data_IF_788505518140
#
_entry.id   IF_788505518140
#
_cell.length_a   1.000
_cell.length_b   1.000
_cell.length_c   1.000
_cell.angle_alpha   90.00
_cell.angle_beta   90.00
_cell.angle_gamma   90.00
#
_symmetry.space_group_name_H-M   'P 1'
#
loop_
_entity.id
_entity.type
_entity.pdbx_description
1 polymer ?
#
# COMPACT_ATOMS: atom_id res chain seq x y z
N UNK A 1 13.79 28.53 -6.32
CA UNK A 1 12.72 27.59 -6.43
C UNK A 1 12.88 26.19 -6.89
N UNK A 2 13.12 25.72 -5.51
CA UNK A 2 12.50 23.91 -5.65
C UNK A 2 11.42 24.02 -6.35
N UNK A 3 10.92 23.39 -7.45
CA UNK A 3 10.40 22.43 -8.12
C UNK A 3 10.20 20.91 -7.44
N UNK A 4 9.17 21.28 -6.81
CA UNK A 4 8.33 19.83 -5.93
C UNK A 4 7.64 19.01 -7.09
N UNK A 5 7.57 17.91 -7.32
CA UNK A 5 7.14 16.92 -7.74
C UNK A 5 5.90 16.40 -6.97
N UNK A 6 4.54 16.18 -7.05
CA UNK A 6 3.74 15.02 -6.69
C UNK A 6 3.42 14.12 -7.15
N UNK A 7 2.81 12.82 -6.31
CA UNK A 7 2.08 11.81 -7.15
C UNK A 7 1.30 11.40 -5.40
N UNK A 8 0.16 10.89 -6.24
CA UNK A 8 -0.82 10.09 -5.25
C UNK A 8 -0.57 8.70 -5.03
N UNK A 9 -0.79 8.17 -3.85
CA UNK A 9 -0.36 6.62 -3.75
C UNK A 9 -2.50 5.94 -3.28
N UNK A 10 -2.81 5.16 -3.99
CA UNK A 10 -4.03 4.82 -3.59
C UNK A 10 -3.98 3.34 -3.45
N UNK A 11 -4.76 2.50 -2.48
CA UNK A 11 -4.37 1.07 -2.34
C UNK A 11 -6.09 0.56 -1.93
N UNK A 12 -5.92 -0.51 -1.70
CA UNK A 12 -6.79 -1.77 -1.14
C UNK A 12 -8.29 -0.92 -1.55
N UNK A 13 -8.81 -0.66 -2.37
CA UNK A 13 -10.47 -0.08 -2.96
C UNK A 13 -11.39 -1.16 -3.01
N UNK A 14 -11.34 -2.96 -2.32
CA UNK A 14 -12.17 -3.95 -2.47
C UNK A 14 -13.65 -3.35 -2.15
N UNK A 15 -13.62 -3.27 -4.07
CA UNK A 15 -15.38 -2.80 -4.48
C UNK A 15 -16.28 -3.96 -4.10
N UNK A 16 -17.33 -3.67 -3.51
CA UNK A 16 -18.44 -4.58 -2.99
C UNK A 16 -19.04 -4.26 -4.04
N UNK A 17 -19.44 -5.05 -5.32
CA UNK A 17 -20.54 -4.69 -5.99
C UNK A 17 -21.90 -5.01 -5.71
N UNK A 18 -22.10 -5.65 -4.63
CA UNK A 18 -23.43 -6.28 -3.72
C UNK A 18 -23.73 -4.94 -2.39
N UNK A 19 -23.08 -3.90 -2.19
CA UNK A 19 -23.77 -3.40 -1.68
C UNK A 19 -25.10 -2.52 -1.67
N UNK A 20 -25.70 -2.72 -0.71
CA UNK A 20 -27.01 -1.65 -0.91
C UNK A 20 -27.41 -1.73 0.49
N UNK A 21 -28.35 -0.57 0.90
CA UNK A 21 -28.85 -0.23 2.16
C UNK A 21 -30.25 -0.75 2.09
N UNK A 22 -30.25 -1.92 3.11
CA UNK A 22 -31.65 -2.60 3.47
C UNK A 22 -31.83 -2.92 4.85
N UNK A 23 -33.13 -3.21 5.38
CA UNK A 23 -33.57 -3.47 6.77
C UNK A 23 -33.22 -4.95 6.88
N UNK A 24 -32.95 -5.81 6.19
CA UNK A 24 -31.96 -6.83 6.84
C UNK A 24 -30.48 -6.96 6.92
N UNK A 25 -29.91 -6.21 7.69
CA UNK A 25 -28.69 -5.95 7.86
C UNK A 25 -27.45 -7.28 7.78
N UNK A 26 -27.67 -8.09 7.46
CA UNK A 26 -27.33 -9.14 6.98
C UNK A 26 -26.66 -9.42 5.64
N UNK A 27 -27.67 -8.43 4.99
CA UNK A 27 -27.98 -8.56 3.37
C UNK A 27 -27.55 -7.18 2.44
N UNK A 28 -26.75 -6.68 3.79
CA UNK A 28 -26.42 -4.98 3.19
C UNK A 28 -25.07 -5.43 2.06
N UNK A 29 -24.04 -6.20 2.31
CA UNK A 29 -23.04 -6.25 1.80
C UNK A 29 -22.60 -7.60 2.05
N UNK A 30 -21.86 -8.57 0.71
CA UNK A 30 -21.33 -10.26 1.29
C UNK A 30 -20.44 -9.82 1.49
N UNK A 31 -19.48 -8.98 1.89
CA UNK A 31 -18.05 -9.09 2.38
C UNK A 31 -18.54 -8.85 4.14
N UNK A 32 -19.22 -8.87 4.43
CA UNK A 32 -19.73 -9.15 6.00
C UNK A 32 -20.26 -10.44 6.23
N UNK A 33 -19.75 -11.21 5.58
CA UNK A 33 -20.18 -12.69 5.36
C UNK A 33 -21.51 -12.77 6.05
N UNK A 34 -22.64 -12.90 6.63
CA UNK A 34 -24.00 -12.95 6.83
C UNK A 34 -23.79 -12.07 8.23
N UNK A 35 -22.71 -11.28 8.53
CA UNK A 35 -22.68 -10.79 9.44
C UNK A 35 -23.77 -9.41 9.75
N UNK A 36 -24.58 -8.86 11.07
CA UNK A 36 -24.88 -8.02 10.72
C UNK A 36 -24.63 -6.56 10.56
N UNK A 37 -24.33 -5.74 9.32
CA UNK A 37 -23.62 -4.52 9.10
C UNK A 37 -23.66 -3.55 10.45
N UNK A 38 -22.88 -3.04 10.69
CA UNK A 38 -23.13 -1.87 12.32
C UNK A 38 -24.35 -0.53 12.26
N UNK A 39 -23.59 0.02 11.34
CA UNK A 39 -24.49 1.24 10.76
C UNK A 39 -24.43 1.74 9.60
N UNK A 40 -24.68 0.92 8.95
CA UNK A 40 -24.47 0.94 7.45
C UNK A 40 -25.42 2.46 6.83
N UNK A 41 -24.61 3.11 5.34
CA UNK A 41 -24.54 4.16 5.33
C UNK A 41 -24.50 4.55 3.37
N UNK A 42 -24.28 5.71 2.88
CA UNK A 42 -24.05 5.80 1.32
C UNK A 42 -23.18 5.89 1.23
N UNK A 43 -21.93 5.85 2.03
CA UNK A 43 -20.31 5.61 1.95
C UNK A 43 -20.09 4.49 2.55
N UNK A 44 -20.51 3.55 2.80
CA UNK A 44 -20.13 1.78 3.50
C UNK A 44 -20.41 1.54 5.10
N UNK A 45 -19.87 0.77 5.71
CA UNK A 45 -20.05 0.28 6.73
C UNK A 45 -18.56 -0.47 7.51
N UNK A 46 -18.61 -0.20 8.74
CA UNK A 46 -16.56 -0.68 9.11
C UNK A 46 -16.91 -2.61 8.98
N UNK A 47 -18.21 -3.10 8.47
CA UNK A 47 -18.44 -4.71 8.51
C UNK A 47 -18.28 -4.47 6.81
N UNK A 48 -18.13 -4.00 6.04
CA UNK A 48 -18.37 -4.11 4.62
C UNK A 48 -17.15 -3.24 3.74
N UNK A 49 -16.58 -3.95 2.95
CA UNK A 49 -16.25 -3.71 1.71
C UNK A 49 -16.62 -2.71 1.46
N UNK A 50 -15.79 -1.44 0.21
CA UNK A 50 -16.73 -0.47 -0.35
C UNK A 50 -17.52 -0.42 -1.25
N UNK A 51 -19.07 0.48 -0.88
CA UNK A 51 -19.69 0.62 -1.85
C UNK A 51 -18.76 1.53 -2.96
N UNK A 52 -19.77 1.16 -3.98
CA UNK A 52 -18.62 1.84 -5.18
C UNK A 52 -18.62 3.53 -5.11
N UNK A 53 -19.73 4.26 -4.38
CA UNK A 53 -19.93 5.61 -4.16
C UNK A 53 -18.84 5.66 -3.43
N UNK A 54 -18.36 5.20 -2.35
CA UNK A 54 -16.75 5.64 -1.56
C UNK A 54 -15.49 5.74 -2.46
N UNK A 55 -15.93 4.64 -3.35
CA UNK A 55 -14.50 4.45 -4.42
C UNK A 55 -14.61 6.13 -5.28
N UNK A 56 -15.79 5.99 -5.57
CA UNK A 56 -15.59 7.40 -6.58
C UNK A 56 -16.06 8.66 -5.49
N UNK A 57 -16.04 8.79 -4.60
CA UNK A 57 -16.08 9.97 -3.58
C UNK A 57 -14.31 9.90 -3.45
N UNK A 58 -13.70 9.11 -2.94
CA UNK A 58 -11.96 9.22 -3.24
C UNK A 58 -11.30 10.07 -4.24
N UNK A 59 -11.59 9.19 -5.89
CA UNK A 59 -11.25 9.80 -6.90
C UNK A 59 -11.73 11.14 -7.34
N UNK A 60 -13.28 11.33 -6.72
CA UNK A 60 -13.74 12.77 -7.23
C UNK A 60 -12.86 13.72 -5.95
N UNK A 61 -12.46 13.14 -4.91
CA UNK A 61 -11.47 14.85 -4.59
C UNK A 61 -10.19 14.26 -4.76
N UNK A 62 -9.76 13.85 -4.94
CA UNK A 62 -8.11 13.47 -5.83
C UNK A 62 -8.42 14.75 -6.61
N UNK A 63 -9.47 14.41 -7.69
CA UNK A 63 -9.37 15.33 -8.90
C UNK A 63 -9.65 16.77 -8.35
N UNK A 64 -10.44 17.31 -7.36
CA UNK A 64 -10.97 18.47 -6.90
C UNK A 64 -10.18 19.17 -6.09
N UNK A 65 -9.16 17.96 -5.70
CA UNK A 65 -8.68 19.15 -4.73
C UNK A 65 -7.03 20.15 -5.65
N UNK A 66 -7.13 19.75 -7.08
CA UNK A 66 -6.18 21.07 -7.55
C UNK A 66 -5.02 20.74 -7.53
N UNK A 67 -4.49 19.34 -6.62
CA UNK A 67 -3.13 19.45 -6.48
C UNK A 67 -2.02 18.85 -7.99
N UNK A 68 -1.17 19.56 -8.30
CA UNK A 68 -0.62 19.29 -9.35
C UNK A 68 0.39 17.90 -9.41
N UNK A 69 -0.37 16.70 -9.95
CA UNK A 69 0.39 15.66 -9.64
C UNK A 69 0.94 15.30 -11.18
N UNK A 70 2.23 14.01 -10.97
CA UNK A 70 3.16 14.10 -12.10
C UNK A 70 2.58 12.42 -12.42
N UNK A 71 2.34 11.86 -11.61
CA UNK A 71 1.78 10.00 -11.47
C UNK A 71 1.06 10.04 -10.55
N UNK A 72 0.16 8.89 -10.30
CA UNK A 72 0.13 7.89 -9.34
C UNK A 72 0.31 6.59 -9.44
N UNK A 73 0.31 6.43 -8.35
CA UNK A 73 0.56 4.70 -7.80
C UNK A 73 -0.45 4.02 -7.16
N UNK A 74 -0.91 2.44 -7.57
CA UNK A 74 -1.82 2.03 -7.08
C UNK A 74 -1.72 0.47 -6.81
N UNK A 75 -1.55 0.10 -5.45
CA UNK A 75 -0.94 -1.01 -4.97
C UNK A 75 -2.02 -1.79 -5.24
N UNK A 76 -3.18 -2.19 -5.54
CA UNK A 76 -3.56 -3.05 -5.83
C UNK A 76 -4.71 -3.54 -5.11
N UNK A 77 -5.85 -4.63 -5.00
CA UNK A 77 -6.62 -5.59 -4.14
C UNK A 77 -8.26 -4.55 -4.64
N UNK A 78 -8.45 -5.35 -5.70
CA UNK A 78 -9.57 -4.78 -6.07
C UNK A 78 -10.89 -5.38 -5.69
N UNK A 79 -10.78 -6.84 -6.03
CA UNK A 79 -11.92 -7.42 -5.67
C UNK A 79 -12.54 -7.52 -3.72
N UNK A 80 -13.71 -7.90 -3.47
CA UNK A 80 -13.99 -8.04 -1.97
C UNK A 80 -13.87 -9.21 -1.40
N UNK A 81 -13.76 -8.87 -0.03
CA UNK A 81 -13.64 -9.96 0.79
C UNK A 81 -14.78 -10.95 0.53
N UNK A 82 -15.07 -11.77 -0.01
CA UNK A 82 -16.26 -12.75 0.01
C UNK A 82 -15.50 -14.16 -0.15
N UNK A 83 -16.04 -15.85 0.67
CA UNK A 83 -15.59 -16.60 -0.20
C UNK A 83 -15.09 -17.16 -1.41
N UNK A 84 -14.13 -17.64 -1.21
CA UNK A 84 -14.06 -18.08 -2.82
C UNK A 84 -14.70 -18.40 -4.01
N UNK A 85 -15.34 -19.22 -3.57
CA UNK A 85 -16.76 -19.80 -4.35
C UNK A 85 -17.94 -18.82 -4.89
N UNK A 86 -17.63 -17.13 -3.97
CA UNK A 86 -18.72 -16.50 -4.68
C UNK A 86 -17.78 -15.49 -5.63
N UNK A 87 -16.84 -15.89 -5.80
CA UNK A 87 -16.08 -14.98 -7.03
C UNK A 87 -15.94 -16.60 -8.36
N UNK A 88 -15.14 -15.62 -9.44
CA UNK A 88 -14.40 -16.20 -10.41
C UNK A 88 -13.40 -15.41 -10.90
N UNK A 89 -12.36 -15.99 -11.91
CA UNK A 89 -11.96 -15.54 -12.69
C UNK A 89 -12.17 -14.33 -13.50
N UNK A 90 -13.46 -14.50 -13.82
CA UNK A 90 -14.33 -13.64 -14.60
C UNK A 90 -14.61 -12.28 -14.13
N UNK A 91 -15.35 -12.63 -12.77
CA UNK A 91 -16.10 -11.87 -11.74
C UNK A 91 -14.29 -10.83 -11.47
N UNK A 92 -13.26 -11.26 -10.89
CA UNK A 92 -12.12 -10.63 -10.95
C UNK A 92 -11.76 -9.64 -11.77
N UNK A 93 -11.69 -10.13 -13.01
CA UNK A 93 -11.45 -10.02 -13.66
C UNK A 93 -12.30 -8.29 -14.30
N UNK A 94 -13.00 -8.58 -14.40
CA UNK A 94 -14.42 -7.46 -14.13
C UNK A 94 -14.23 -6.67 -13.52
N UNK A 95 -13.72 -7.24 -12.21
CA UNK A 95 -13.77 -5.83 -10.79
C UNK A 95 -12.15 -4.88 -11.08
N UNK A 96 -11.35 -5.81 -11.73
CA UNK A 96 -9.83 -5.04 -12.07
C UNK A 96 -10.43 -3.64 -13.08
N UNK A 97 -11.53 -4.38 -14.29
CA UNK A 97 -11.22 -3.67 -15.59
C UNK A 97 -12.21 -2.17 -15.00
N UNK A 98 -12.87 -2.55 -14.21
CA UNK A 98 -14.12 -1.51 -13.68
C UNK A 98 -13.38 -0.21 -12.68
N UNK A 99 -12.49 -0.92 -11.81
CA UNK A 99 -11.53 0.24 -10.99
C UNK A 99 -10.32 0.53 -11.92
N UNK A 100 -9.74 0.08 -13.22
CA UNK A 100 -8.63 0.85 -14.33
C UNK A 100 -9.49 1.54 -14.80
N UNK A 101 -10.26 1.49 -15.21
CA UNK A 101 -11.52 2.62 -16.09
C UNK A 101 -11.90 3.69 -15.43
N UNK A 102 -12.64 3.30 -14.39
CA UNK A 102 -12.86 4.54 -13.15
C UNK A 102 -11.18 5.45 -13.00
N UNK A 103 -10.66 4.65 -12.67
CA UNK A 103 -9.04 5.58 -12.80
C UNK A 103 -9.01 6.52 -13.87
N UNK A 104 -9.11 5.49 -15.61
CA UNK A 104 -8.92 6.54 -16.45
C UNK A 104 -9.78 8.02 -16.94
N UNK A 105 -11.29 7.76 -16.36
CA UNK A 105 -12.18 8.57 -16.42
C UNK A 105 -12.19 9.88 -15.69
N UNK A 106 -11.68 9.41 -14.46
CA UNK A 106 -11.39 10.59 -13.03
C UNK A 106 -10.13 11.37 -13.87
N UNK A 107 -9.17 10.32 -14.58
CA UNK A 107 -7.36 10.75 -15.05
C UNK A 107 -7.11 9.89 -16.01
N UNK A 108 -7.66 10.90 -17.37
CA UNK A 108 -7.52 10.47 -18.84
C UNK A 108 -5.95 10.92 -18.99
N UNK A 109 -5.27 11.72 -18.37
CA UNK A 109 -3.93 12.36 -18.91
C UNK A 109 -2.87 11.66 -17.77
N UNK A 110 -3.29 11.17 -17.03
CA UNK A 110 -2.52 10.97 -15.54
C UNK A 110 -1.66 9.19 -15.73
N UNK A 111 -0.43 9.53 -16.21
CA UNK A 111 0.01 8.09 -15.72
C UNK A 111 -0.08 7.38 -14.25
N UNK A 112 -0.33 6.20 -14.41
CA UNK A 112 -1.06 5.33 -13.07
C UNK A 112 0.58 4.08 -13.15
N UNK A 113 1.14 3.67 -12.26
CA UNK A 113 1.91 2.66 -12.21
C UNK A 113 0.89 1.77 -11.16
N UNK A 114 0.18 0.22 -11.49
CA UNK A 114 -0.48 -0.27 -10.65
C UNK A 114 0.40 -1.22 -10.37
N UNK A 115 0.37 -2.13 -9.19
CA UNK A 115 0.57 -3.28 -8.65
C UNK A 115 -0.33 -4.29 -8.67
N UNK A 116 -0.42 -5.30 -8.81
CA UNK A 116 -2.01 -6.41 -8.20
C UNK A 116 -1.68 -6.81 -6.81
N UNK A 117 -2.65 -6.82 -6.34
CA UNK A 117 -2.95 -7.29 -5.20
C UNK A 117 -3.21 -8.88 -4.68
N UNK A 118 -3.45 -9.69 -3.62
CA UNK A 118 -3.38 -10.60 -3.29
C UNK A 118 -5.31 -11.16 -3.75
N UNK A 119 -5.89 -10.13 -3.59
CA UNK A 119 -7.43 -10.42 -4.29
C UNK A 119 -7.49 -10.36 -5.45
N UNK A 120 -6.44 -9.60 -6.17
CA UNK A 120 -6.64 -9.22 -7.58
C UNK A 120 -6.41 -10.73 -8.73
N UNK A 121 -6.98 -11.86 -7.65
CA UNK A 121 -6.66 -13.12 -8.19
C UNK A 121 -8.28 -14.15 -8.22
N UNK A 122 -8.07 -14.91 -8.58
CA UNK A 122 -9.08 -16.27 -8.08
C UNK A 122 -8.53 -17.82 -8.24
N UNK A 123 -8.10 -18.35 -7.05
CA UNK A 123 -8.77 -18.23 -6.39
C UNK A 123 -7.80 -17.06 -5.88
N UNK A 124 -8.27 -16.46 -4.64
CA UNK A 124 -7.82 -15.26 -3.57
C UNK A 124 -6.16 -15.65 -3.55
N UNK A 125 -5.17 -14.96 -3.42
CA UNK A 125 -3.50 -15.51 -2.76
C UNK A 125 -2.95 -16.17 -3.65
N UNK A 126 -3.69 -17.10 -4.24
CA UNK A 126 -2.96 -17.81 -5.39
C UNK A 126 -2.39 -17.53 -6.90
N UNK A 127 -1.64 -16.34 -6.67
CA UNK A 127 -0.77 -15.77 -7.83
C UNK A 127 0.21 -16.72 -8.61
N UNK A 128 0.14 -17.09 -9.54
CA UNK A 128 0.96 -17.95 -10.58
C UNK A 128 2.36 -17.65 -10.65
N UNK A 129 3.21 -18.82 -10.70
CA UNK A 129 4.57 -17.94 -11.22
C UNK A 129 4.92 -18.06 -13.09
N UNK A 130 3.83 -18.24 -13.58
CA UNK A 130 3.75 -18.18 -15.40
C UNK A 130 2.00 -17.33 -15.75
N UNK A 131 2.22 -17.00 -16.69
CA UNK A 131 1.22 -16.42 -17.19
C UNK A 131 -0.10 -16.87 -16.75
N UNK A 132 -0.85 -15.87 -17.17
CA UNK A 132 -2.15 -16.57 -16.65
C UNK A 132 -3.41 -15.74 -17.18
N UNK A 133 -4.50 -16.46 -17.03
CA UNK A 133 -5.91 -15.34 -17.79
C UNK A 133 -5.70 -13.63 -16.99
N UNK A 134 -5.92 -13.73 -15.89
CA UNK A 134 -5.64 -12.41 -14.99
C UNK A 134 -4.90 -11.50 -15.59
N UNK A 135 -3.34 -11.92 -16.01
CA UNK A 135 -2.22 -11.18 -15.56
C UNK A 135 -2.26 -10.69 -17.35
N UNK A 136 -3.00 -11.62 -18.35
CA UNK A 136 -3.29 -11.14 -19.84
C UNK A 136 -4.33 -10.03 -19.59
N UNK A 137 -4.90 -10.54 -18.74
CA UNK A 137 -6.27 -9.54 -19.21
C UNK A 137 -6.13 -7.92 -18.38
N UNK A 138 -5.48 -8.48 -17.32
CA UNK A 138 -4.44 -6.97 -16.62
C UNK A 138 -3.95 -6.33 -17.60
N UNK A 139 -3.00 -6.94 -17.94
CA UNK A 139 -2.06 -6.54 -19.47
C UNK A 139 -2.89 -5.09 -19.84
N UNK A 140 -4.01 -6.07 -20.64
CA UNK A 140 -4.57 -5.14 -21.58
C UNK A 140 -5.11 -4.40 -20.84
N UNK A 141 -5.85 -4.33 -19.77
CA UNK A 141 -6.55 -2.82 -19.24
C UNK A 141 -5.19 -1.94 -18.89
N UNK A 142 -3.45 -2.24 -18.29
CA UNK A 142 -2.66 -1.19 -18.19
C UNK A 142 -2.27 -0.58 -19.18
N UNK A 143 -2.40 -1.29 -20.58
CA UNK A 143 -1.59 -0.98 -21.56
C UNK A 143 -1.62 0.70 -21.99
N UNK A 144 -2.71 1.42 -21.70
CA UNK A 144 -2.38 2.88 -21.78
C UNK A 144 -1.22 3.43 -20.72
N UNK A 145 -0.88 2.97 -19.87
CA UNK A 145 -0.30 3.43 -18.88
C UNK A 145 0.95 2.98 -18.93
N UNK A 146 1.34 1.43 -19.48
CA UNK A 146 2.24 0.79 -19.45
C UNK A 146 3.21 0.51 -21.11
N UNK A 147 4.52 0.72 -21.28
CA UNK A 147 5.15 0.48 -22.36
C UNK A 147 5.37 -0.87 -22.54
N UNK A 148 5.50 -1.16 -24.16
CA UNK A 148 5.36 -3.14 -24.45
C UNK A 148 6.08 -3.71 -23.82
N UNK A 149 7.41 -3.20 -23.10
CA UNK A 149 8.30 -4.12 -22.66
C UNK A 149 7.76 -4.40 -21.07
N UNK A 150 6.94 -3.36 -20.09
CA UNK A 150 6.27 -3.69 -18.90
C UNK A 150 5.52 -4.46 -19.09
N UNK A 151 4.79 -4.31 -21.02
CA UNK A 151 3.28 -5.34 -20.90
C UNK A 151 3.54 -6.85 -20.70
N UNK A 152 4.78 -6.36 -22.01
CA UNK A 152 5.66 -8.25 -21.89
C UNK A 152 5.84 -8.73 -20.51
N UNK A 153 6.60 -8.20 -19.63
CA UNK A 153 7.26 -8.93 -18.54
C UNK A 153 5.65 -9.11 -17.31
N UNK A 154 4.67 -7.85 -17.56
CA UNK A 154 3.97 -8.57 -16.83
C UNK A 154 2.78 -9.63 -17.39
N UNK A 155 2.46 -9.24 -18.25
CA UNK A 155 2.03 -10.80 -18.81
C UNK A 155 2.95 -12.60 -17.92
N UNK A 156 4.28 -12.19 -18.33
CA UNK A 156 5.15 -13.52 -17.38
C UNK A 156 4.47 -13.81 -16.43
N UNK A 157 4.70 -13.06 -15.37
CA UNK A 157 4.55 -13.13 -14.04
C UNK A 157 4.38 -12.05 -13.10
N UNK A 158 3.37 -10.83 -13.52
CA UNK A 158 2.72 -9.54 -12.88
C UNK A 158 3.58 -8.74 -12.31
N UNK A 159 4.80 -8.68 -12.37
CA UNK A 159 5.93 -7.28 -12.27
C UNK A 159 6.14 -6.99 -13.82
N UNK A 160 6.92 -5.76 -13.53
CA UNK A 160 7.67 -5.11 -14.44
C UNK A 160 8.18 -3.79 -14.08
N UNK A 161 8.80 -3.01 -14.77
CA UNK A 161 9.50 -2.13 -14.39
C UNK A 161 9.13 -0.87 -15.76
N UNK A 162 9.26 0.41 -15.16
CA UNK A 162 8.30 1.29 -16.12
C UNK A 162 8.97 2.79 -16.08
N UNK A 163 10.10 3.35 -17.07
CA UNK A 163 10.36 4.55 -17.34
C UNK A 163 9.12 5.67 -16.78
N UNK A 164 9.67 6.53 -15.50
CA UNK A 164 8.58 8.06 -15.47
C UNK A 164 9.86 8.98 -16.04
N UNK A 165 9.46 9.73 -17.36
CA UNK A 165 10.23 11.05 -17.61
C UNK A 165 9.19 12.36 -17.04
N UNK A 166 9.52 13.32 -15.80
CA UNK A 166 9.60 14.44 -15.50
C UNK A 166 9.77 15.30 -16.44
N UNK A 167 8.89 16.50 -16.96
CA UNK A 167 9.22 16.73 -18.63
C UNK A 167 10.07 18.41 -17.61
N UNK A 168 10.27 18.41 -16.31
CA UNK A 168 11.27 19.06 -15.28
C UNK A 168 12.80 18.53 -14.66
N UNK A 169 12.93 16.87 -15.09
CA UNK A 169 13.78 16.74 -14.77
C UNK A 169 14.78 16.25 -15.78
N UNK A 170 16.18 16.50 -15.64
CA UNK A 170 17.16 15.51 -16.41
C UNK A 170 17.34 14.39 -16.57
N UNK A 171 17.16 12.87 -15.38
CA UNK A 171 16.89 12.20 -15.05
C UNK A 171 15.89 11.47 -15.18
N UNK A 172 15.67 10.48 -15.66
CA UNK A 172 14.19 9.52 -15.31
C UNK A 172 14.74 8.52 -14.15
N UNK A 173 12.87 8.70 -13.60
CA UNK A 173 12.33 7.95 -12.66
C UNK A 173 12.26 6.66 -12.80
N UNK A 174 12.93 5.78 -12.24
CA UNK A 174 12.21 4.29 -12.98
C UNK A 174 11.14 3.41 -11.52
N UNK A 175 9.80 3.33 -12.06
CA UNK A 175 9.31 2.66 -11.25
C UNK A 175 9.66 1.21 -11.25
N UNK A 176 9.08 0.48 -10.72
CA UNK A 176 9.45 -0.64 -10.21
C UNK A 176 8.46 -1.73 -9.63
N UNK A 177 7.57 -2.49 -10.28
CA UNK A 177 6.12 -2.68 -9.68
C UNK A 177 6.20 -4.13 -9.81
N UNK A 178 6.64 -4.78 -8.06
CA UNK A 178 7.00 -5.89 -7.72
C UNK A 178 5.39 -6.94 -7.57
N UNK A 179 5.29 -7.81 -8.12
CA UNK A 179 4.33 -9.15 -7.61
C UNK A 179 4.61 -9.60 -6.09
N UNK A 180 4.58 -8.95 -5.55
CA UNK A 180 5.00 -9.40 -3.91
C UNK A 180 4.14 -10.43 -3.17
N UNK A 181 2.71 -10.88 -4.01
CA UNK A 181 2.17 -11.81 -3.76
C UNK A 181 2.82 -13.45 -3.97
N UNK A 182 3.76 -13.57 -4.56
CA UNK A 182 4.42 -14.82 -4.64
C UNK A 182 4.89 -14.64 -3.75
N UNK A 183 5.50 -14.02 -2.77
CA UNK A 183 5.85 -14.55 -1.58
C UNK A 183 4.86 -14.75 -0.37
N UNK A 184 3.61 -14.11 -0.75
CA UNK A 184 2.74 -14.36 0.44
C UNK A 184 2.23 -15.57 1.08
N UNK A 185 1.84 -15.53 2.11
CA UNK A 185 2.08 -16.84 3.05
C UNK A 185 1.20 -17.78 2.60
N UNK A 186 -0.45 -17.19 2.33
CA UNK A 186 -1.21 -18.46 1.83
C UNK A 186 -1.11 -18.34 0.44
N UNK A 187 0.03 -17.99 -0.31
CA UNK A 187 0.13 -18.26 -1.51
C UNK A 187 0.62 -19.86 -1.93
N UNK A 188 0.05 -20.96 -2.09
CA UNK A 188 0.24 -22.23 -2.18
C UNK A 188 1.13 -22.64 -3.10
N UNK A 189 1.06 -21.56 -4.48
CA UNK A 189 1.30 -21.54 -5.58
C UNK A 189 2.82 -21.67 -5.88
N UNK A 190 3.38 -21.11 -4.77
CA UNK A 190 5.17 -20.34 -4.92
C UNK A 190 5.74 -21.45 -3.95
N UNK A 191 5.30 -22.61 -2.75
CA UNK A 191 5.48 -23.09 -1.71
C UNK A 191 6.99 -24.09 -2.51
N UNK A 192 7.98 -23.96 -1.78
CA UNK A 192 9.62 -24.92 -1.92
C UNK A 192 9.95 -23.89 -3.03
N UNK A 193 9.22 -22.93 -3.92
CA UNK A 193 10.12 -22.49 -4.77
C UNK A 193 11.23 -21.65 -4.50
N UNK A 194 12.18 -21.18 -4.75
CA UNK A 194 13.45 -20.33 -4.11
C UNK A 194 13.10 -18.93 -4.70
N UNK A 195 12.88 -18.74 -5.76
CA UNK A 195 12.54 -17.43 -7.04
C UNK A 195 11.60 -17.48 -7.69
N UNK A 196 9.84 -17.36 -7.04
CA UNK A 196 9.23 -17.49 -8.01
C UNK A 196 9.02 -16.71 -8.86
N UNK A 197 8.82 -16.99 -10.46
CA UNK A 197 8.58 -16.45 -11.42
C UNK A 197 10.26 -15.64 -11.92
N UNK A 198 11.63 -16.08 -11.44
CA UNK A 198 12.47 -15.44 -11.27
C UNK A 198 12.52 -13.86 -11.04
N UNK A 199 11.60 -13.55 -10.16
CA UNK A 199 11.55 -12.35 -9.98
C UNK A 199 12.71 -11.34 -9.23
N UNK A 200 13.55 -12.35 -8.29
CA UNK A 200 14.55 -11.63 -7.62
C UNK A 200 15.58 -11.52 -8.52
N UNK A 201 15.74 -12.54 -9.50
CA UNK A 201 16.91 -12.29 -10.32
C UNK A 201 16.42 -11.11 -11.28
N UNK A 202 15.20 -11.29 -11.63
CA UNK A 202 15.23 -9.96 -12.48
C UNK A 202 15.23 -8.64 -11.76
N UNK A 203 14.75 -8.51 -10.25
CA UNK A 203 14.92 -7.05 -9.68
C UNK A 203 16.07 -7.20 -9.29
N UNK A 204 17.53 -8.13 -9.09
CA UNK A 204 18.71 -7.54 -8.80
C UNK A 204 19.75 -6.80 -10.22
N UNK A 205 18.87 -7.67 -11.30
CA UNK A 205 19.66 -7.22 -12.72
C UNK A 205 19.05 -5.42 -13.45
N UNK A 206 17.92 -5.55 -12.76
CA UNK A 206 16.97 -3.67 -12.60
C UNK A 206 17.70 -2.98 -12.18
N UNK A 207 18.17 -3.72 -10.54
CA UNK A 207 19.00 -2.46 -9.67
C UNK A 207 20.14 -2.42 -10.38
N UNK A 208 20.83 -3.47 -10.35
CA UNK A 208 22.61 -3.05 -10.92
C UNK A 208 22.36 -2.40 -12.35
N UNK A 209 21.40 -2.30 -13.09
CA UNK A 209 21.21 -1.62 -14.52
C UNK A 209 20.68 -0.19 -14.09
N UNK A 210 20.26 -0.41 -13.21
CA UNK A 210 19.54 1.20 -12.64
C UNK A 210 21.09 2.15 -11.94
N UNK A 211 21.79 1.00 -10.79
CA UNK A 211 23.16 1.71 -10.45
C UNK A 211 24.07 2.73 -10.89
N UNK A 212 24.08 1.29 -12.36
CA UNK A 212 25.34 1.83 -13.50
C UNK A 212 24.96 3.14 -14.54
N UNK A 213 23.75 3.04 -14.57
CA UNK A 213 23.03 4.24 -15.10
C UNK A 213 22.78 5.58 -14.31
N UNK A 214 22.91 5.23 -12.95
CA UNK A 214 22.67 6.17 -12.26
C UNK A 214 21.11 6.78 -12.02
N UNK A 215 20.46 5.98 -12.39
CA UNK A 215 18.78 6.19 -12.18
C UNK A 215 18.60 5.90 -10.63
N UNK A 216 17.27 6.63 -10.39
CA UNK A 216 16.43 6.49 -8.92
C UNK A 216 15.37 5.29 -9.42
N UNK A 217 15.26 4.84 -8.11
CA UNK A 217 14.13 3.77 -8.06
C UNK A 217 12.94 4.10 -7.26
N UNK A 218 11.79 4.04 -7.48
CA UNK A 218 10.82 3.58 -6.48
C UNK A 218 10.35 2.14 -7.13
N UNK A 219 10.25 1.66 -5.32
CA UNK A 219 9.93 0.25 -5.31
C UNK A 219 8.05 0.60 -5.08
N UNK A 220 7.43 -0.44 -5.83
CA UNK A 220 5.95 -0.76 -5.78
C UNK A 220 5.91 -1.86 -5.36
N UNK A 221 4.87 -2.50 -4.70
CA UNK A 221 4.44 -3.62 -4.44
C UNK A 221 2.82 -3.67 -3.82
N UNK A 222 1.61 -5.05 -3.46
CA UNK A 222 0.92 -5.05 -2.66
C UNK A 222 1.29 -5.45 -1.28
N UNK A 223 1.66 -6.70 -0.96
CA UNK A 223 2.05 -7.16 0.58
C UNK A 223 3.45 -6.62 0.85
N UNK A 224 3.73 -5.65 2.01
CA UNK A 224 4.80 -5.66 1.99
C UNK A 224 5.97 -6.37 3.03
N UNK A 225 7.17 -6.12 2.99
CA UNK A 225 8.41 -6.67 3.54
C UNK A 225 8.20 -5.64 5.02
N UNK A 226 8.72 -6.67 5.86
CA UNK A 226 8.99 -6.65 7.43
C UNK A 226 7.81 -7.32 8.18
N UNK A 227 7.47 -6.84 9.39
CA UNK A 227 6.59 -7.56 10.50
C UNK A 227 5.73 -6.71 10.38
N UNK A 228 4.58 -7.50 10.62
CA UNK A 228 3.46 -7.16 10.76
C UNK A 228 3.20 -6.28 12.08
N UNK A 229 2.27 -4.87 12.10
CA UNK A 229 2.79 -3.81 13.75
C UNK A 229 2.05 -4.31 14.48
N UNK A 230 1.19 -5.20 14.39
CA UNK A 230 -0.27 -5.70 15.21
C UNK A 230 0.12 -7.42 15.37
N UNK A 231 1.10 -7.88 15.07
CA UNK A 231 1.45 -9.44 15.61
C UNK A 231 2.88 -9.40 15.82
N UNK A 232 2.73 -9.64 16.83
CA UNK A 232 4.50 -10.83 16.87
C UNK A 232 5.06 -11.95 16.52
N UNK A 233 6.13 -11.72 15.87
CA UNK A 233 7.01 -12.44 15.11
C UNK A 233 6.44 -13.03 13.67
N UNK A 234 5.40 -12.12 13.71
CA UNK A 234 4.76 -12.33 12.21
C UNK A 234 5.23 -11.55 11.10
N UNK A 235 5.57 -12.01 9.95
CA UNK A 235 5.83 -11.07 8.39
C UNK A 235 4.79 -11.28 7.35
N UNK A 236 4.36 -10.13 6.69
CA UNK A 236 3.77 -10.18 5.85
C UNK A 236 3.53 -11.28 4.50
N UNK A 237 5.04 -11.17 4.50
CA UNK A 237 5.45 -12.55 3.51
C UNK A 237 6.48 -13.32 4.40
N UNK A 238 6.27 -14.36 3.63
CA UNK A 238 7.54 -15.80 4.12
C UNK A 238 8.91 -15.36 4.49
N UNK A 239 9.35 -15.88 5.86
CA UNK A 239 10.54 -15.35 6.35
C UNK A 239 11.67 -15.28 5.26
N UNK A 240 11.87 -16.75 4.04
CA UNK A 240 12.71 -16.87 3.54
C UNK A 240 12.76 -15.48 2.55
N UNK A 241 11.65 -15.38 1.81
CA UNK A 241 11.55 -13.79 0.72
C UNK A 241 11.68 -13.03 1.35
N UNK A 242 11.27 -12.13 2.66
CA UNK A 242 11.53 -11.53 3.88
C UNK A 242 12.91 -11.03 3.43
N UNK A 243 13.78 -12.08 3.98
CA UNK A 243 15.15 -11.96 4.07
C UNK A 243 15.86 -11.62 2.68
N UNK A 244 15.56 -12.30 1.93
CA UNK A 244 15.99 -12.31 0.79
C UNK A 244 15.59 -11.00 0.07
N UNK A 245 14.51 -10.41 -0.14
CA UNK A 245 14.37 -8.68 -0.53
C UNK A 245 15.14 -7.39 0.72
N UNK A 246 15.36 -7.91 1.93
CA UNK A 246 15.62 -7.21 2.63
C UNK A 246 17.33 -7.14 2.27
N UNK A 247 18.13 -7.93 1.88
CA UNK A 247 18.78 -8.04 1.60
C UNK A 247 19.36 -7.43 0.36
N UNK A 248 18.49 -7.38 -0.60
CA UNK A 248 18.76 -6.94 -2.28
C UNK A 248 18.47 -5.43 -1.94
N UNK A 249 17.26 -4.67 -0.93
CA UNK A 249 17.27 -3.46 -0.49
C UNK A 249 18.28 -2.56 0.00
N UNK A 250 19.07 -3.64 0.75
CA UNK A 250 20.07 -2.86 1.52
C UNK A 250 20.88 -2.96 0.67
N UNK A 251 21.71 -3.80 -0.26
CA UNK A 251 22.59 -4.06 -1.50
C UNK A 251 22.51 -2.70 -2.17
N UNK A 252 21.45 -2.38 -2.77
CA UNK A 252 20.73 -1.03 -3.66
C UNK A 252 20.02 -0.01 -3.06
N UNK A 253 20.24 0.16 -1.87
CA UNK A 253 19.85 1.39 -1.06
C UNK A 253 19.77 2.86 -1.49
N UNK A 254 21.20 2.60 -2.37
CA UNK A 254 21.61 3.94 -2.63
C UNK A 254 20.69 4.74 -4.20
N UNK A 255 20.48 3.64 -4.65
CA UNK A 255 19.99 3.52 -6.28
C UNK A 255 18.02 3.81 -5.52
N UNK A 256 17.45 2.77 -4.46
CA UNK A 256 16.28 3.45 -4.06
C UNK A 256 15.74 4.35 -3.39
N UNK A 257 15.05 5.35 -3.81
CA UNK A 257 14.47 6.21 -3.47
C UNK A 257 13.27 6.66 -2.86
N UNK A 258 12.57 5.05 -2.73
CA UNK A 258 11.48 5.49 -1.85
C UNK A 258 10.78 3.72 -1.52
N UNK A 259 9.92 3.33 -0.99
CA UNK A 259 8.79 1.88 -1.28
C UNK A 259 8.05 1.94 -1.12
N UNK A 260 6.56 1.62 -1.58
CA UNK A 260 5.46 2.04 -1.23
C UNK A 260 4.57 0.94 -1.53
N UNK A 261 3.81 0.58 -0.20
CA UNK A 261 2.81 -0.94 -0.48
C UNK A 261 1.79 -0.19 -0.15
N UNK A 262 0.42 -1.38 -0.12
CA UNK A 262 -0.32 -1.37 1.21
C UNK A 262 -0.77 -2.46 1.81
N UNK A 263 -2.00 -3.26 1.52
CA UNK A 263 -2.45 -5.14 2.02
C UNK A 263 -2.45 -4.80 3.72
N UNK A 264 -1.96 -3.72 4.22
CA UNK A 264 -2.14 -4.27 5.55
C UNK A 264 -3.69 -2.92 6.09
N UNK A 265 -4.16 -2.15 5.33
CA UNK A 265 -4.81 -1.54 5.35
C UNK A 265 -4.86 -0.30 6.93
N UNK A 266 -3.52 -0.05 6.83
CA UNK A 266 -2.90 1.00 8.24
C UNK A 266 -1.76 1.70 7.57
N UNK A 267 -1.85 2.72 8.37
CA UNK A 267 -0.88 3.69 7.75
C UNK A 267 0.20 3.44 8.30
N UNK A 268 1.41 3.16 8.08
CA UNK A 268 2.67 2.42 8.41
C UNK A 268 3.94 3.00 8.12
N UNK A 269 4.79 3.22 8.69
CA UNK A 269 6.29 3.16 8.23
C UNK A 269 7.41 2.24 8.47
N UNK A 270 8.02 2.35 7.26
CA UNK A 270 9.17 1.65 7.96
C UNK A 270 10.43 2.13 7.41
N UNK A 271 11.76 1.62 8.29
CA UNK A 271 12.87 2.57 8.28
C UNK A 271 14.11 0.80 7.94
N UNK A 272 14.54 0.77 6.52
CA UNK A 272 15.40 -0.04 6.39
C UNK A 272 16.80 -0.04 6.92
N UNK A 273 17.46 -0.86 7.78
CA UNK A 273 18.76 -0.12 8.29
C UNK A 273 19.66 -0.92 7.57
N UNK A 274 20.87 -0.45 7.24
CA UNK A 274 22.19 -1.50 6.83
C UNK A 274 22.93 -2.87 7.53
N UNK A 275 23.89 -3.18 8.01
CA UNK A 275 24.47 -4.23 7.89
C UNK A 275 25.12 -3.39 9.84
N UNK A 276 25.52 -2.11 9.67
CA UNK A 276 26.17 -1.04 10.24
C UNK A 276 24.87 -0.21 11.31
N UNK A 277 23.39 -0.38 11.09
CA UNK A 277 22.66 -0.03 11.72
C UNK A 277 22.23 1.43 11.60
N UNK A 278 22.74 1.44 10.21
CA UNK A 278 22.46 3.30 9.74
C UNK A 278 21.07 3.08 8.57
N UNK A 279 20.05 4.11 8.58
CA UNK A 279 19.37 4.21 8.10
C UNK A 279 19.37 4.23 6.58
N UNK A 280 18.88 3.22 5.79
CA UNK A 280 19.72 3.46 4.25
C UNK A 280 18.05 3.29 3.39
N UNK A 281 17.14 3.30 3.76
CA UNK A 281 15.86 3.59 3.13
C UNK A 281 14.53 3.68 3.39
N UNK A 282 13.48 4.62 3.21
CA UNK A 282 12.20 4.78 3.49
C UNK A 282 10.97 3.77 2.98
N UNK A 283 10.15 3.56 3.71
CA UNK A 283 9.01 2.44 2.90
C UNK A 283 8.04 3.23 3.94
N UNK A 284 6.81 3.01 3.18
CA UNK A 284 5.55 3.54 3.41
C UNK A 284 4.35 2.26 3.02
N UNK A 285 3.63 2.29 3.85
CA UNK A 285 2.24 1.22 3.93
C UNK A 285 1.37 2.30 3.75
N UNK A 286 0.13 2.60 2.51
CA UNK A 286 -0.91 2.50 3.19
C UNK A 286 -2.15 2.13 3.48
N UNK A 287 -3.03 3.20 4.38
CA UNK A 287 -4.26 2.18 4.56
C UNK A 287 -5.21 2.63 3.51
N UNK A 288 -5.95 1.98 3.26
CA UNK A 288 -6.98 1.17 2.54
C UNK A 288 -7.95 2.29 2.09
N UNK A 289 -8.71 2.21 0.95
CA UNK A 289 -10.21 3.30 1.16
C UNK A 289 -11.23 2.09 1.56
N UNK A 290 -10.90 0.91 1.41
CA UNK A 290 -12.15 -0.25 1.78
C UNK A 290 -11.82 0.20 3.46
N UNK A 291 -13.16 0.51 4.21
CA UNK A 291 -12.70 0.53 5.81
C UNK A 291 -13.21 -1.09 6.68
N UNK A 292 -13.40 -1.79 5.57
CA UNK A 292 -13.54 -3.50 6.31
C UNK A 292 -12.53 -3.62 7.35
N UNK A 293 -13.94 -4.33 8.46
CA UNK A 293 -12.84 -5.43 9.63
C UNK A 293 -13.63 -6.27 10.37
N UNK A 294 -13.27 -7.58 10.25
CA UNK A 294 -13.99 -8.82 10.67
C UNK A 294 -14.64 -8.35 12.14
N UNK A 295 -16.19 -9.00 12.58
CA UNK A 295 -16.82 -8.71 13.81
C UNK A 295 -15.86 -8.86 15.09
N UNK A 296 -14.79 -9.83 14.68
CA UNK A 296 -13.99 -10.11 16.19
C UNK A 296 -13.15 -8.81 16.10
N UNK A 297 -12.43 -7.78 15.35
CA UNK A 297 -11.44 -6.92 15.27
C UNK A 297 -12.26 -5.90 15.65
N UNK A 298 -11.64 -5.36 17.02
CA UNK A 298 -11.63 -3.76 17.78
C UNK A 298 -11.67 -2.26 16.50
N UNK A 299 -10.62 -2.37 16.18
CA UNK A 299 -10.23 -1.79 15.31
C UNK A 299 -10.47 -1.57 13.42
N UNK A 300 -10.73 -0.53 13.24
CA UNK A 300 -11.01 -0.53 11.55
C UNK A 300 -9.78 0.63 10.77
N UNK A 301 -10.09 1.25 9.99
CA UNK A 301 -9.53 2.24 9.13
C UNK A 301 -10.99 2.95 8.92
N UNK A 302 -10.64 4.08 8.83
CA UNK A 302 -11.23 5.21 8.27
C UNK A 302 -10.75 5.18 6.31
N UNK A 303 -11.81 5.43 5.33
CA UNK A 303 -11.03 5.29 4.38
C UNK A 303 -10.13 6.00 3.91
N UNK A 304 -8.84 6.04 3.42
CA UNK A 304 -7.87 7.02 2.97
C UNK A 304 -7.24 6.91 1.62
N UNK A 305 -6.38 8.26 1.46
CA UNK A 305 -5.73 8.03 0.04
C UNK A 305 -4.52 9.20 0.56
N UNK A 306 -3.50 9.04 -0.16
CA UNK A 306 -2.17 10.43 0.77
C UNK A 306 -1.47 10.92 -0.96
N UNK A 307 -0.95 11.84 -0.84
CA UNK A 307 -0.21 12.68 -1.91
C UNK A 307 1.40 12.27 -1.20
N UNK A 308 2.23 12.63 -2.33
CA UNK A 308 3.53 12.48 -1.90
C UNK A 308 3.65 13.49 -2.53
N UNK A 309 5.43 13.98 -1.70
CA UNK A 309 6.01 15.41 -2.60
C UNK A 309 7.44 14.71 -2.46
N UNK A 310 8.37 15.20 -3.67
CA UNK A 310 9.68 14.76 -4.14
C UNK A 310 10.54 15.55 -4.56
N UNK A 311 11.35 15.68 -4.31
CA UNK A 311 12.54 16.57 -5.32
C UNK A 311 12.55 16.29 -6.69
N UNK A 312 12.40 16.71 -7.38
CA UNK A 312 12.92 16.86 -8.70
C UNK A 312 13.76 16.13 -9.55
N UNK A 313 14.81 16.71 -8.42
CA UNK A 313 15.85 16.60 -9.03
C UNK A 313 16.77 15.13 -8.63
N UNK A 314 16.60 14.72 -7.73
CA UNK A 314 17.27 13.60 -7.18
C UNK A 314 15.83 12.37 -6.30
N UNK A 315 14.48 12.71 -6.55
CA UNK A 315 13.43 11.94 -6.38
C UNK A 315 13.32 11.83 -4.56
N UNK A 316 14.10 12.10 -4.18
CA UNK A 316 13.89 11.96 -2.79
C UNK A 316 12.49 12.47 -1.99
N UNK A 317 12.26 11.53 -1.23
CA UNK A 317 10.27 12.10 -0.49
C UNK A 317 11.12 13.45 0.32
N UNK A 318 10.06 14.66 0.13
CA UNK A 318 10.06 15.67 0.81
C UNK A 318 8.93 15.58 2.01
N UNK A 319 7.78 14.98 1.94
CA UNK A 319 6.77 15.00 2.55
C UNK A 319 5.47 13.85 2.00
N UNK A 320 4.53 13.66 2.86
CA UNK A 320 3.62 12.94 2.95
C UNK A 320 2.11 13.63 3.71
N UNK A 321 1.33 13.77 2.66
CA UNK A 321 -0.05 14.04 2.86
C UNK A 321 -1.07 13.71 2.98
N UNK A 322 -1.57 12.80 4.27
CA UNK A 322 -2.62 12.07 4.49
C UNK A 322 -4.32 12.59 4.40
N UNK A 323 -5.00 12.03 3.46
CA UNK A 323 -6.20 12.55 3.55
C UNK A 323 -7.03 11.46 4.06
N UNK A 324 -8.28 11.40 4.52
CA UNK A 324 -9.15 10.98 4.94
C UNK A 324 -10.64 10.78 4.74
N UNK A 325 -11.79 10.11 5.00
CA UNK A 325 -13.05 10.35 5.44
C UNK A 325 -13.43 9.63 6.57
N UNK A 326 -14.27 10.42 7.30
CA UNK A 326 -14.92 10.18 8.53
C UNK A 326 -16.11 9.85 7.94
N UNK A 327 -15.98 8.15 8.24
CA UNK A 327 -17.03 6.73 7.52
C UNK A 327 -17.97 7.93 8.54
N UNK A 328 -18.21 7.76 9.65
CA UNK A 328 -19.08 7.76 10.83
C UNK A 328 -19.77 9.61 10.39
N UNK A 329 -19.21 10.42 10.15
CA UNK A 329 -19.60 11.86 9.87
C UNK A 329 -20.57 11.61 8.47
N UNK A 330 -19.79 10.91 7.31
CA UNK A 330 -20.04 11.49 6.06
C UNK A 330 -21.45 10.43 5.64
N UNK A 331 -21.89 9.38 6.29
CA UNK A 331 -22.72 8.36 6.32
C UNK A 331 -23.81 8.98 6.77
N UNK A 332 -23.39 10.02 8.49
CA UNK A 332 -24.72 10.80 8.97
C UNK A 332 -25.13 11.94 8.29
N UNK A 333 -23.93 12.69 7.64
CA UNK A 333 -24.82 13.73 6.60
C UNK A 333 -25.29 13.75 5.10
N UNK A 334 -24.42 12.38 5.18
CA UNK A 334 -24.61 11.75 3.45
C UNK A 334 -24.16 12.88 2.45
N UNK A 335 -22.59 13.18 2.82
CA UNK A 335 -21.73 13.93 2.40
C UNK A 335 -20.58 13.61 2.45
N UNK A 336 -19.68 13.22 1.38
CA UNK A 336 -18.08 12.76 1.54
C UNK A 336 -16.95 13.65 1.83
N UNK A 337 -17.12 14.22 2.84
CA UNK A 337 -16.27 15.37 3.38
C UNK A 337 -14.73 14.51 3.49
N UNK A 338 -14.41 14.91 2.39
CA UNK A 338 -12.75 13.95 2.24
C UNK A 338 -11.79 15.17 3.11
N UNK A 339 -11.16 15.34 3.81
CA UNK A 339 -10.23 15.73 4.79
C UNK A 339 -8.63 15.88 4.78
N UNK A 340 -7.93 16.55 5.01
CA UNK A 340 -6.53 16.42 5.90
C UNK A 340 -6.33 16.25 7.02
N UNK A 341 -5.71 14.51 7.14
CA UNK A 341 -5.50 14.07 8.15
C UNK A 341 -4.34 14.76 9.10
N UNK A 342 -3.48 15.07 8.33
CA UNK A 342 -1.93 14.78 8.73
C UNK A 342 -1.18 15.25 7.25
N UNK A 343 -0.32 16.26 7.81
CA UNK A 343 1.31 16.34 6.76
C UNK A 343 2.42 15.87 7.86
N UNK A 344 3.01 14.95 7.57
CA UNK A 344 4.04 13.83 7.96
C UNK A 344 5.41 14.71 9.00
N UNK A 345 5.54 15.77 7.85
CA UNK A 345 6.67 16.71 8.52
C UNK A 345 6.14 17.42 9.75
N UNK A 346 5.24 17.94 9.60
CA UNK A 346 4.77 18.57 10.31
C UNK A 346 4.00 18.26 11.90
N UNK A 347 3.48 16.96 11.70
CA UNK A 347 2.96 16.36 12.78
C UNK A 347 4.00 15.61 13.55
N UNK A 348 5.07 14.79 13.00
CA UNK A 348 5.86 14.20 13.22
C UNK A 348 7.23 15.85 14.18
N UNK A 349 7.33 16.45 13.28
CA UNK A 349 8.70 17.79 13.52
C UNK A 349 9.69 16.88 13.11
N UNK A 350 9.64 16.65 11.69
CA UNK A 350 10.91 16.01 10.80
C UNK A 350 10.99 16.85 9.67
N UNK A 351 12.03 17.25 8.77
CA UNK A 351 12.57 17.80 7.92
C UNK A 351 12.01 17.14 6.47
N UNK A 352 11.99 15.88 6.28
CA UNK A 352 11.29 15.08 5.14
C UNK A 352 11.30 13.78 5.33
N UNK A 353 11.35 13.09 4.30
CA UNK A 353 11.09 11.95 4.33
C UNK A 353 12.14 11.06 4.11
N UNK A 354 13.61 11.29 4.42
CA UNK A 354 14.58 10.48 4.18
C UNK A 354 14.63 9.61 5.30
N UNK A 355 15.65 8.42 4.80
CA UNK A 355 15.53 6.88 6.46
C UNK A 355 16.59 7.64 7.45
N UNK A 356 17.25 9.01 7.37
CA UNK A 356 17.54 9.51 8.99
C UNK A 356 16.23 10.15 9.59
N UNK A 357 16.11 11.00 8.95
CA UNK A 357 14.53 11.48 9.42
C UNK A 357 13.80 10.81 9.77
N UNK A 358 13.39 10.15 9.25
CA UNK A 358 12.56 8.83 9.86
C UNK A 358 12.85 7.80 11.15
N UNK A 359 14.29 8.07 10.44
CA UNK A 359 14.70 6.56 12.13
C UNK A 359 14.53 7.71 13.12
N UNK A 360 15.33 9.09 13.12
CA UNK A 360 15.21 10.03 14.55
C UNK A 360 13.73 9.87 15.11
N UNK A 361 12.48 10.18 13.98
CA UNK A 361 11.22 10.11 14.28
C UNK A 361 11.14 8.57 14.98
N UNK A 362 11.24 7.06 14.50
CA UNK A 362 11.21 6.30 14.85
C UNK A 362 11.69 5.99 16.67
N UNK A 363 12.80 6.72 17.06
CA UNK A 363 13.24 6.56 18.23
C UNK A 363 12.81 7.88 19.00
N UNK A 364 11.87 8.84 18.53
CA UNK A 364 10.97 9.47 19.43
C UNK A 364 10.31 8.91 19.50
N UNK A 365 9.40 8.15 18.87
CA UNK A 365 8.05 7.12 19.16
C UNK A 365 8.70 6.46 20.10
N UNK A 366 9.70 5.90 20.02
CA UNK A 366 9.82 4.74 21.20
C UNK A 366 9.71 5.31 22.61
N UNK A 367 10.28 6.31 23.08
CA UNK A 367 10.86 7.04 24.23
C UNK A 367 9.20 6.75 24.92
N UNK A 368 9.55 6.57 26.88
CA UNK A 368 8.56 5.77 27.46
C UNK A 368 7.19 7.26 27.60
N UNK A 369 6.38 6.81 27.60
CA UNK A 369 5.13 7.71 27.54
C UNK A 369 4.84 8.86 26.28
N UNK A 370 5.69 8.11 25.10
CA UNK A 370 5.67 9.61 24.14
C UNK A 370 4.49 9.57 23.67
N UNK A 371 3.96 10.70 24.24
CA UNK A 371 2.90 11.30 23.30
C UNK A 371 2.45 11.63 21.39
N UNK A 372 3.72 11.35 21.17
CA UNK A 372 3.92 11.41 19.46
C UNK A 372 3.50 10.07 19.26
N UNK A 373 4.09 8.79 19.89
CA UNK A 373 3.47 7.50 19.65
C UNK A 373 1.97 7.23 19.67
N UNK A 374 1.63 7.92 20.70
CA UNK A 374 -0.36 7.97 20.51
C UNK A 374 -0.81 8.73 19.40
N UNK A 375 -0.19 9.50 18.99
CA UNK A 375 -0.51 10.28 17.50
C UNK A 375 -0.14 9.38 16.60
N UNK A 376 0.82 9.04 16.70
CA UNK A 376 0.75 7.62 15.55
C UNK A 376 0.18 6.72 15.22
N UNK A 377 -0.21 6.10 16.46
CA UNK A 377 -1.35 5.19 16.68
C UNK A 377 -2.72 5.66 15.81
N UNK A 378 -3.06 6.67 16.69
CA UNK A 378 -4.17 7.42 15.66
C UNK A 378 -4.50 7.39 14.32
N UNK A 379 -3.11 7.80 13.48
CA UNK A 379 -3.51 7.65 12.39
C UNK A 379 -2.94 6.60 11.58
N UNK A 380 -2.64 5.48 12.46
CA UNK A 380 -2.21 4.28 12.07
C UNK A 380 -3.43 3.21 11.63
N UNK A 381 -4.34 3.89 12.20
CA UNK A 381 -5.99 3.68 11.94
C UNK A 381 -6.66 4.77 11.86
N UNK A 382 -5.93 5.58 10.65
CA UNK A 382 -6.69 6.80 9.66
C UNK A 382 -7.26 7.55 10.89
N UNK A 383 -7.30 7.55 12.30
CA UNK A 383 -8.30 8.69 13.14
C UNK A 383 -9.40 7.26 13.08
N UNK A 384 -9.76 6.36 12.88
CA UNK A 384 -10.73 5.34 13.25
C UNK A 384 -11.56 6.25 14.48
N UNK A 385 -10.70 5.82 15.29
CA UNK A 385 -11.32 5.82 16.90
C UNK A 385 -10.21 6.42 17.99
N UNK A 386 -10.27 7.38 18.64
CA UNK A 386 -9.38 8.47 19.00
C UNK A 386 -9.19 7.64 20.95
N UNK A 387 -10.14 6.69 20.83
CA UNK A 387 -10.11 6.21 22.03
C UNK A 387 -9.83 5.26 22.67
N UNK A 388 -9.12 4.43 21.24
CA UNK A 388 -8.27 3.49 20.88
C UNK A 388 -6.72 3.76 21.70
N UNK A 389 -6.37 2.99 22.41
CA UNK A 389 -4.81 3.28 23.05
C UNK A 389 -4.07 1.65 22.81
N UNK A 390 -2.74 2.28 21.83
CA UNK A 390 -2.11 1.06 21.94
C UNK A 390 -0.74 1.19 22.97
N UNK A 391 -1.28 0.06 24.20
CA UNK A 391 0.39 0.59 25.09
C UNK A 391 0.70 -0.97 25.35
N UNK A 392 2.11 -0.77 25.98
CA UNK A 392 2.77 -2.21 26.47
C UNK A 392 3.39 -2.47 24.84
N UNK A 393 2.45 -4.26 25.10
CA UNK A 393 3.05 -4.93 23.73
C UNK A 393 2.32 -4.67 22.68
N UNK A 394 1.40 -3.79 22.49
CA UNK A 394 1.42 -3.15 21.03
C UNK A 394 1.92 -2.37 21.02
N UNK A 395 2.60 -1.46 21.80
CA UNK A 395 3.92 -0.38 21.47
C UNK A 395 5.50 -1.06 20.94
N UNK A 396 5.24 -1.94 21.59
CA UNK A 396 6.52 -2.62 21.31
C UNK A 396 6.38 -3.77 20.32
N UNK A 397 4.94 -4.23 19.80
CA UNK A 397 4.90 -4.81 18.34
C UNK A 397 5.33 -3.93 16.93
N UNK A 398 5.00 -2.47 16.95
CA UNK A 398 4.70 -1.14 16.86
C UNK A 398 5.97 -0.51 15.88
N UNK A 399 6.73 -0.43 17.50
CA UNK A 399 8.40 -0.06 17.37
C UNK A 399 9.42 -0.82 17.02
N UNK A 400 9.20 -2.22 17.22
CA UNK A 400 9.76 -3.27 16.14
C UNK A 400 9.81 -3.59 15.09
N UNK A 401 8.45 -3.40 14.43
CA UNK A 401 8.30 -3.57 13.35
C UNK A 401 8.52 -2.05 12.30
N UNK A 402 8.73 -1.33 12.57
CA UNK A 402 8.93 0.28 12.49
C UNK A 402 10.44 0.04 11.41
N UNK A 403 11.44 -0.45 12.63
CA UNK A 403 12.80 -0.41 12.79
C UNK A 403 13.44 -1.56 12.01
N UNK A 404 12.99 -2.71 12.37
CA UNK A 404 13.46 -4.21 12.53
C UNK A 404 12.66 -5.07 11.23
N UNK A 405 13.39 -4.80 10.26
CA UNK A 405 12.78 -5.71 8.80
C UNK A 405 13.46 -7.07 8.75
N UNK A 406 14.22 -7.40 9.30
CA UNK A 406 14.84 -8.97 9.08
C UNK A 406 15.06 -9.74 10.28
N UNK A 407 14.54 -10.89 10.53
CA UNK A 407 14.23 -11.13 11.62
C UNK A 407 14.91 -11.31 13.01
N UNK A 408 16.84 -11.58 12.57
CA UNK A 408 17.78 -11.09 13.57
C UNK A 408 17.55 -9.66 14.70
N UNK A 409 17.24 -8.68 14.09
CA UNK A 409 17.18 -7.44 14.27
C UNK A 409 15.59 -7.38 15.53
N UNK A 410 14.70 -7.76 14.40
CA UNK A 410 13.51 -7.96 14.83
C UNK A 410 13.19 -8.26 16.66
N UNK A 411 13.95 -9.74 16.42
CA UNK A 411 13.52 -10.67 17.52
C UNK A 411 14.69 -10.14 18.53
N UNK A 412 15.68 -9.71 18.26
CA UNK A 412 16.77 -8.94 19.31
C UNK A 412 15.80 -7.73 20.22
N UNK A 413 14.93 -6.81 19.45
CA UNK A 413 13.93 -5.64 19.39
C UNK A 413 13.22 -6.20 20.39
N UNK A 414 12.61 -7.37 20.11
CA UNK A 414 10.85 -7.53 20.70
C UNK A 414 11.75 -8.85 21.98
N UNK A 415 13.14 -9.54 22.21
CA UNK A 415 13.12 -9.46 23.83
C UNK A 415 14.14 -8.18 24.53
N UNK A 416 13.91 -7.45 24.08
CA UNK A 416 14.80 -6.61 25.01
C UNK A 416 13.56 -5.50 25.26
N UNK A 417 12.75 -5.59 25.41
CA UNK A 417 11.15 -4.60 25.21
C UNK A 417 10.68 -5.79 25.97
#
# INVERSE_FOLDING_TARGET
FLKTGQFWHVSDLHLDPTYHITPDRTKVCSSSKGANASNPGPFGDFLCDSPYQLILSAFAFMKDSKEQVSFMIWTGDSPPHVPAKELSTKLVISIIGNMSSTIRNFFPDLQVFPALGNHDYWPQDQLPVTTSEVYNAVADFWKPWLNDEAINTFRKGGFYTQLFESGNSSQPLRIISLNTNLYYSPNNVTVNITDPADQFAWLEGILETSSQKKQKVYIIGHVPIGYLPYARNTTAIREYYNERLVKIFRKYSSVIAGQFFGHTHRDSIMVLLDEEEKPVNSLFVAPAVTPVKNVWQMESNNPGVRLYQYDILDYSLLDLWQFYLDLREANKKNESNWKLEYILTKTYGIEDLKPESLYEMAKRLSMPHSTLFKQYYSNFIVSYDETIVCEEGCKTCQICAIQYLDYSSYTDCIQRE
#
